data_IF_139449223731
#
_entry.id   IF_139449223731
#
_cell.length_a   1.000
_cell.length_b   1.000
_cell.length_c   1.000
_cell.angle_alpha   90.00
_cell.angle_beta   90.00
_cell.angle_gamma   90.00
#
_symmetry.space_group_name_H-M   'P 1'
#
loop_
_entity.id
_entity.type
_entity.pdbx_description
1 polymer ?
#
# COMPACT_ATOMS: atom_id res chain seq x y z
N UNK A 1 -3.11 1.52 7.73
CA UNK A 1 -2.17 2.88 6.94
C UNK A 1 -2.87 3.74 5.62
N UNK A 2 -2.15 4.88 5.70
CA UNK A 2 -2.81 5.79 4.90
C UNK A 2 -1.84 6.13 4.07
N UNK A 3 -1.87 6.04 2.32
CA UNK A 3 -0.68 6.75 1.57
C UNK A 3 -1.03 7.19 0.09
N UNK A 4 -0.67 8.68 0.10
CA UNK A 4 -1.02 8.73 -1.43
C UNK A 4 -0.08 9.54 -2.22
N UNK A 5 -0.10 9.26 -3.89
CA UNK A 5 0.30 9.03 -4.29
C UNK A 5 0.37 10.78 -5.25
N UNK A 6 0.65 11.77 -5.07
CA UNK A 6 0.13 12.88 -5.74
C UNK A 6 1.19 13.18 -7.02
N UNK A 7 1.40 12.08 -7.46
CA UNK A 7 2.51 12.50 -9.00
C UNK A 7 1.37 11.30 -10.49
N UNK A 8 1.12 11.44 -11.76
CA UNK A 8 0.66 10.37 -12.31
C UNK A 8 1.44 9.61 -12.62
N UNK A 9 2.91 8.76 -12.06
CA UNK A 9 3.60 8.13 -12.00
C UNK A 9 3.40 7.14 -11.16
N UNK A 10 2.91 6.04 -11.53
CA UNK A 10 2.55 4.53 -10.45
C UNK A 10 3.70 4.31 -9.67
N UNK A 11 4.00 4.33 -8.52
CA UNK A 11 5.16 3.26 -7.80
C UNK A 11 4.68 2.30 -7.47
N UNK A 12 5.58 1.25 -7.94
CA UNK A 12 5.71 -0.10 -7.91
C UNK A 12 6.62 -0.50 -6.82
N UNK A 13 6.80 -1.36 -6.31
CA UNK A 13 7.51 -2.07 -4.92
C UNK A 13 7.63 -0.67 -4.21
N UNK A 14 6.86 0.13 -3.96
CA UNK A 14 7.21 1.23 -2.87
C UNK A 14 7.20 0.81 -1.62
N UNK A 15 8.86 0.67 -0.94
CA UNK A 15 8.99 0.49 0.16
C UNK A 15 8.89 1.50 1.51
N UNK A 16 8.18 1.43 2.53
CA UNK A 16 8.23 2.47 3.69
C UNK A 16 8.11 1.63 5.08
N UNK A 17 8.97 1.76 6.39
CA UNK A 17 8.21 1.34 7.73
C UNK A 17 7.05 1.33 8.29
N UNK A 18 7.47 0.80 8.85
CA UNK A 18 5.28 0.33 9.39
C UNK A 18 5.81 -0.06 10.99
N UNK A 19 5.26 -0.37 12.04
CA UNK A 19 5.32 0.00 13.20
C UNK A 19 4.17 -1.65 13.71
N UNK A 20 3.60 -2.36 12.89
CA UNK A 20 3.02 -3.55 13.05
C UNK A 20 3.06 -4.61 11.98
N UNK A 21 3.92 -5.67 12.22
CA UNK A 21 4.26 -6.61 11.35
C UNK A 21 2.82 -7.50 10.94
N UNK A 22 2.55 -8.16 9.69
CA UNK A 22 1.61 -8.82 9.36
C UNK A 22 1.01 -8.72 8.30
N UNK A 23 -0.04 -9.12 7.65
CA UNK A 23 -0.95 -8.76 6.48
C UNK A 23 -1.93 -7.78 6.70
N UNK A 24 -1.70 -6.88 5.37
CA UNK A 24 -2.26 -5.56 5.25
C UNK A 24 -3.37 -5.98 3.58
N UNK A 25 -4.24 -5.29 4.28
CA UNK A 25 -5.09 -5.25 2.84
C UNK A 25 -5.88 -4.00 2.45
N UNK A 26 -5.77 -3.38 1.37
CA UNK A 26 -6.80 -2.37 1.12
C UNK A 26 -8.35 -2.98 1.75
N UNK A 27 -8.46 -1.03 1.93
CA UNK A 27 -9.86 -1.51 2.22
C UNK A 27 -10.48 0.12 1.78
N UNK A 28 -9.74 0.79 1.24
CA UNK A 28 -9.89 2.14 0.04
C UNK A 28 -8.82 2.47 -0.80
N UNK A 29 -9.10 2.38 -2.24
CA UNK A 29 -8.23 2.73 -3.14
C UNK A 29 -9.28 3.39 -4.22
N UNK A 30 -8.91 4.82 -4.41
CA UNK A 30 -9.21 5.91 -5.24
C UNK A 30 -9.17 5.72 -6.77
N UNK A 31 -8.26 4.71 -6.76
CA UNK A 31 -7.76 4.14 -7.93
C UNK A 31 -8.81 3.48 -9.14
N UNK A 32 -10.04 2.49 -8.08
CA UNK A 32 -10.19 1.58 -8.55
C UNK A 32 -11.21 1.58 -9.77
N UNK A 33 -11.30 0.83 -10.33
CA UNK A 33 -12.08 0.81 -11.61
C UNK A 33 -13.74 0.95 -11.05
N UNK A 34 -13.96 0.74 -9.65
CA UNK A 34 -15.28 1.39 -9.43
C UNK A 34 -15.87 2.66 -9.75
N UNK A 35 -14.65 3.67 -9.38
CA UNK A 35 -14.45 5.42 -9.22
C UNK A 35 -14.01 5.29 -10.69
N UNK A 36 -13.74 4.38 -12.31
CA UNK A 36 -13.78 5.06 -13.15
C UNK A 36 -11.80 5.37 -13.03
N UNK A 37 -10.98 4.81 -11.89
CA UNK A 37 -9.94 4.66 -12.10
C UNK A 37 -8.83 4.24 -12.55
N UNK A 38 -7.74 3.51 -13.20
CA UNK A 38 -6.70 2.57 -14.11
C UNK A 38 -6.84 1.30 -13.43
N UNK A 39 -7.56 1.36 -12.07
CA UNK A 39 -7.66 0.45 -11.58
C UNK A 39 -5.93 -0.69 -10.92
N UNK A 40 -5.37 0.22 -10.63
CA UNK A 40 -3.82 -0.21 -10.13
C UNK A 40 -3.85 -0.50 -8.60
N UNK A 41 -3.21 -1.57 -7.88
CA UNK A 41 -3.05 -1.64 -6.74
C UNK A 41 -2.72 -2.38 -6.77
N UNK A 42 -2.74 -2.91 -5.16
CA UNK A 42 -1.78 -4.34 -4.25
C UNK A 42 -2.22 -5.76 -4.87
N UNK A 43 -3.71 -5.46 -5.20
CA UNK A 43 -4.29 -6.59 -6.16
C UNK A 43 -4.63 -7.89 -5.03
N UNK A 44 -4.77 -7.54 -3.37
CA UNK A 44 -4.87 -8.42 -2.22
C UNK A 44 -4.54 -8.34 -1.22
N UNK A 45 -4.09 -9.34 -0.16
CA UNK A 45 -3.13 -8.95 0.82
C UNK A 45 -1.62 -8.82 0.62
N UNK A 46 -1.32 -7.75 1.14
CA UNK A 46 0.68 -8.02 1.37
C UNK A 46 1.17 -7.98 2.65
N UNK A 47 2.15 -8.78 2.55
CA UNK A 47 2.87 -9.43 4.08
C UNK A 47 4.10 -8.53 3.57
N UNK A 48 3.97 -7.68 5.11
CA UNK A 48 5.26 -7.53 5.95
C UNK A 48 6.66 -8.30 5.84
N UNK A 49 7.50 -7.63 5.03
CA UNK A 49 8.87 -8.10 5.48
C UNK A 49 9.41 -7.72 6.79
N UNK A 50 10.56 -8.57 7.42
CA UNK A 50 11.34 -7.95 8.40
C UNK A 50 12.63 -7.34 7.93
N UNK A 51 12.67 -6.45 6.91
CA UNK A 51 13.19 -5.39 6.78
C UNK A 51 13.37 -4.06 6.70
N UNK A 52 14.43 -3.63 7.47
CA UNK A 52 14.21 -2.07 7.81
C UNK A 52 14.15 -1.37 6.97
N UNK A 53 13.41 0.12 7.46
CA UNK A 53 13.03 0.90 6.01
C UNK A 53 12.29 2.24 7.51
N UNK A 54 13.01 3.37 7.28
CA UNK A 54 12.43 4.34 7.78
C UNK A 54 12.45 4.50 9.43
N UNK A 55 13.62 3.72 9.54
CA UNK A 55 13.92 3.45 11.00
C UNK A 55 13.11 2.54 11.97
N UNK A 56 12.12 1.95 11.23
CA UNK A 56 11.22 0.59 11.59
C UNK A 56 11.47 -0.62 11.32
N UNK A 57 11.42 -1.77 11.79
CA UNK A 57 12.25 -3.02 12.14
C UNK A 57 11.30 -3.86 10.83
N UNK A 58 10.33 -3.43 10.38
CA UNK A 58 9.30 -4.54 9.10
C UNK A 58 8.84 -3.33 8.15
N UNK A 59 8.82 -3.51 7.10
CA UNK A 59 8.75 -2.39 6.00
C UNK A 59 7.19 -3.59 4.93
N UNK A 60 6.10 -3.24 4.82
CA UNK A 60 5.50 -3.97 3.31
C UNK A 60 6.56 -3.22 2.13
N UNK A 61 6.32 -3.50 0.67
CA UNK A 61 6.55 -3.08 -0.58
C UNK A 61 5.35 -3.33 -1.06
N UNK A 62 5.05 -1.97 -1.61
CA UNK A 62 3.28 -1.52 -1.88
C UNK A 62 3.37 -1.04 -3.55
N UNK A 63 2.79 -1.20 -4.33
CA UNK A 63 1.68 -0.52 -5.85
C UNK A 63 1.15 0.50 -4.91
N UNK A 64 1.67 1.81 -5.03
CA UNK A 64 0.89 3.25 -5.03
C UNK A 64 0.28 3.51 -6.47
N UNK A 65 -0.74 3.46 -6.76
CA UNK A 65 -1.64 3.89 -8.01
C UNK A 65 -1.45 5.68 -8.27
N UNK A 66 -1.10 5.64 -9.46
CA UNK A 66 -0.83 7.06 -9.96
C UNK A 66 -2.13 8.44 -9.39
N UNK A 67 -1.62 9.15 -9.05
CA UNK A 67 -2.68 10.42 -8.63
C UNK A 67 -3.67 9.56 -7.46
N UNK A 68 -3.18 8.98 -6.79
CA UNK A 68 -4.73 7.58 -5.91
C UNK A 68 -4.01 8.00 -4.57
N UNK A 69 -4.73 7.68 -3.60
CA UNK A 69 -4.85 7.34 -2.38
C UNK A 69 -5.14 5.81 -2.01
N UNK A 70 -4.51 5.36 -1.25
CA UNK A 70 -5.12 3.89 -0.62
C UNK A 70 -4.96 3.96 1.02
N UNK A 71 -6.03 3.42 1.39
CA UNK A 71 -6.07 2.97 3.03
C UNK A 71 -6.18 1.33 3.34
N UNK A 72 -5.31 0.99 3.95
CA UNK A 72 -4.94 -0.25 4.22
C UNK A 72 -5.33 -0.74 5.67
N UNK A 73 -5.79 -2.11 6.06
CA UNK A 73 -6.06 -2.67 7.21
C UNK A 73 -4.84 -3.40 7.66
N UNK A 74 -5.25 -3.46 8.62
CA UNK A 74 -4.31 -5.25 9.16
C UNK A 74 -5.15 -5.97 9.57
N UNK A 75 -5.01 -7.36 9.02
CA UNK A 75 -5.55 -8.36 8.92
C UNK A 75 -5.30 -9.29 10.69
N UNK A 76 -6.87 -9.52 11.14
CA UNK A 76 -6.42 -10.43 12.21
C UNK A 76 -5.18 -11.66 11.99
N UNK A 77 -5.20 -11.97 13.06
CA UNK A 77 -4.42 -13.38 12.74
C UNK A 77 -5.43 -14.31 12.79
#
# INVERSE_FOLDING_TARGET
IVACNFTPVPREHYRFGINQPGKWREILNTDSMHYHGSNAGNGGLVQSDAIESHGRPNSPSLTLPPLGTIWLVREGE
#
